data_IF_524895826453
#
_entry.id   IF_524895826453
#
_cell.length_a   1.000
_cell.length_b   1.000
_cell.length_c   1.000
_cell.angle_alpha   90.00
_cell.angle_beta   90.00
_cell.angle_gamma   90.00
#
_symmetry.space_group_name_H-M   'P 1'
#
loop_
_entity.id
_entity.type
_entity.pdbx_description
1 polymer ?
#
# COMPACT_ATOMS: atom_id res chain seq x y z
N UNK A 1 -21.18 -18.09 -29.23
CA UNK A 1 -22.23 -17.84 -28.53
C UNK A 1 -21.67 -17.00 -27.48
N UNK A 2 -22.02 -15.86 -27.13
CA UNK A 2 -22.15 -15.03 -26.03
C UNK A 2 -22.43 -15.41 -24.38
N UNK A 3 -21.41 -15.45 -23.94
CA UNK A 3 -21.12 -16.10 -22.89
C UNK A 3 -22.04 -15.40 -21.41
N UNK A 4 -23.48 -15.72 -21.69
CA UNK A 4 -24.83 -15.11 -20.81
C UNK A 4 -24.05 -15.20 -19.37
N UNK A 5 -23.64 -16.38 -19.03
CA UNK A 5 -22.84 -16.43 -17.34
C UNK A 5 -22.13 -14.88 -16.94
N UNK A 6 -21.23 -14.70 -18.10
CA UNK A 6 -20.63 -13.39 -17.64
C UNK A 6 -21.49 -12.38 -17.69
N UNK A 7 -22.45 -11.78 -18.57
CA UNK A 7 -23.58 -11.40 -18.29
C UNK A 7 -24.33 -10.82 -16.80
N UNK A 8 -25.27 -12.34 -16.53
CA UNK A 8 -25.55 -12.25 -15.33
C UNK A 8 -24.12 -11.81 -14.16
N UNK A 9 -23.34 -12.32 -13.99
CA UNK A 9 -22.21 -12.40 -12.99
C UNK A 9 -22.04 -10.50 -13.18
N UNK A 10 -21.71 -9.60 -14.54
CA UNK A 10 -21.23 -8.68 -14.29
C UNK A 10 -22.48 -7.57 -13.78
N UNK A 11 -23.98 -8.23 -13.98
CA UNK A 11 -24.96 -7.15 -13.39
C UNK A 11 -25.09 -7.40 -12.09
N UNK A 12 -24.68 -8.77 -11.56
CA UNK A 12 -25.10 -8.81 -9.92
C UNK A 12 -24.21 -8.31 -9.28
N UNK A 13 -22.72 -8.32 -9.96
CA UNK A 13 -21.72 -7.51 -9.18
C UNK A 13 -21.81 -6.02 -9.14
N UNK A 14 -22.54 -5.37 -10.24
CA UNK A 14 -22.68 -3.87 -10.39
C UNK A 14 -23.47 -3.31 -9.36
N UNK A 15 -24.51 -4.56 -8.82
CA UNK A 15 -25.28 -3.83 -7.89
C UNK A 15 -25.49 -4.52 -6.61
N UNK A 16 -24.80 -4.98 -6.28
CA UNK A 16 -23.75 -5.37 -5.45
C UNK A 16 -22.92 -4.10 -4.51
N UNK A 17 -21.94 -3.65 -5.52
CA UNK A 17 -21.46 -2.48 -5.14
C UNK A 17 -22.15 -1.33 -4.78
N UNK A 18 -23.57 -1.24 -5.91
CA UNK A 18 -24.13 -0.14 -5.53
C UNK A 18 -25.15 0.03 -4.46
N UNK A 19 -25.09 -1.50 -4.02
CA UNK A 19 -26.00 -1.50 -2.63
C UNK A 19 -24.72 -1.09 -1.39
N UNK A 20 -23.72 -1.49 -2.04
CA UNK A 20 -22.84 -0.86 -0.07
C UNK A 20 -22.35 0.63 -0.73
N UNK A 21 -22.81 1.44 -1.39
CA UNK A 21 -22.68 3.07 -1.81
C UNK A 21 -23.45 3.62 -0.51
N UNK A 22 -22.82 5.00 -0.22
CA UNK A 22 -23.54 6.01 -0.04
C UNK A 22 -24.56 6.28 -0.23
N UNK A 23 -25.44 6.83 -0.34
CA UNK A 23 -26.82 7.37 -0.83
C UNK A 23 -25.95 8.43 -2.04
N UNK A 24 -25.36 9.56 -1.02
CA UNK A 24 -24.67 10.41 -2.16
C UNK A 24 -23.89 9.76 -2.78
N UNK A 25 -23.35 9.21 -2.85
CA UNK A 25 -22.26 8.37 -4.45
C UNK A 25 -23.14 7.41 -5.19
N UNK A 26 -24.36 6.93 -4.79
CA UNK A 26 -25.29 5.76 -5.82
C UNK A 26 -25.83 6.68 -7.13
N UNK A 27 -26.20 7.93 -7.20
CA UNK A 27 -26.57 8.69 -8.54
C UNK A 27 -25.09 8.74 -9.31
N UNK A 28 -24.06 8.44 -8.99
CA UNK A 28 -22.89 8.87 -9.43
C UNK A 28 -22.38 7.93 -10.23
N UNK A 29 -22.67 6.72 -9.90
CA UNK A 29 -21.92 5.38 -10.13
C UNK A 29 -23.57 4.35 -10.78
N UNK A 30 -24.74 4.80 -10.82
CA UNK A 30 -25.64 3.88 -11.18
C UNK A 30 -25.87 3.77 -12.56
N UNK A 31 -24.85 4.38 -13.21
CA UNK A 31 -24.81 4.41 -14.88
C UNK A 31 -24.00 3.40 -15.53
N UNK A 32 -23.29 2.45 -14.15
CA UNK A 32 -22.11 1.69 -14.59
C UNK A 32 -22.17 0.85 -15.61
N UNK A 33 -21.92 0.25 -16.93
CA UNK A 33 -22.29 -0.52 -17.43
C UNK A 33 -21.08 -2.33 -17.15
N UNK A 34 -20.02 -2.06 -16.03
CA UNK A 34 -18.72 -2.94 -16.30
C UNK A 34 -18.92 -2.54 -14.81
N UNK A 35 -18.69 -3.74 -14.52
CA UNK A 35 -18.68 -3.95 -12.62
C UNK A 35 -16.82 -3.86 -12.64
N UNK A 36 -16.16 -4.59 -13.25
CA UNK A 36 -14.68 -4.15 -13.26
C UNK A 36 -14.09 -2.53 -13.23
N UNK A 37 -14.68 -2.09 -14.37
CA UNK A 37 -14.68 -0.60 -14.31
C UNK A 37 -15.57 0.40 -12.89
N UNK A 38 -16.30 0.13 -12.37
CA UNK A 38 -17.14 0.82 -11.73
C UNK A 38 -16.32 0.30 -10.63
N UNK A 39 -16.08 -0.88 -10.04
CA UNK A 39 -14.72 -1.27 -8.88
C UNK A 39 -12.94 -0.43 -9.11
N UNK A 40 -12.99 0.20 -10.31
CA UNK A 40 -11.34 0.08 -9.99
C UNK A 40 -11.94 1.91 -10.31
N UNK A 41 -12.53 2.21 -10.75
CA UNK A 41 -13.27 3.51 -10.01
C UNK A 41 -13.20 4.35 -8.68
N UNK A 42 -14.24 3.87 -8.41
CA UNK A 42 -14.62 3.48 -7.07
C UNK A 42 -12.90 3.24 -6.08
N UNK A 43 -12.21 2.15 -6.40
CA UNK A 43 -11.10 2.25 -5.86
C UNK A 43 -9.49 3.12 -6.06
N UNK A 44 -9.45 4.02 -6.97
CA UNK A 44 -8.85 4.76 -7.39
C UNK A 44 -9.46 5.91 -6.88
N UNK A 45 -10.69 6.83 -6.52
CA UNK A 45 -11.26 7.49 -5.73
C UNK A 45 -11.15 7.65 -4.59
N UNK A 46 -11.62 6.29 -3.35
CA UNK A 46 -11.73 6.26 -2.53
C UNK A 46 -10.83 5.25 -1.53
N UNK A 47 -9.87 4.77 -2.13
CA UNK A 47 -8.80 3.75 -1.70
C UNK A 47 -7.64 5.24 -0.92
N UNK A 48 -8.11 5.67 0.22
CA UNK A 48 -7.25 6.04 0.79
C UNK A 48 -5.95 5.20 1.83
N UNK A 49 -6.35 3.87 1.17
CA UNK A 49 -5.20 2.47 1.49
C UNK A 49 -4.14 2.82 1.00
N UNK A 50 -3.88 3.36 -0.27
CA UNK A 50 -2.46 3.99 -0.67
C UNK A 50 -1.94 5.25 -0.23
N UNK A 51 -2.71 6.11 0.45
CA UNK A 51 -1.90 7.03 1.02
C UNK A 51 -1.45 6.80 2.49
N UNK A 52 -2.27 6.11 3.53
CA UNK A 52 -2.56 5.14 5.10
C UNK A 52 -1.18 4.20 4.79
N UNK A 53 -1.29 3.32 4.19
CA UNK A 53 -0.06 2.09 3.90
C UNK A 53 1.28 2.61 3.70
N UNK A 54 0.77 3.72 2.79
CA UNK A 54 2.36 4.48 2.23
C UNK A 54 2.77 5.37 3.15
N UNK A 55 2.29 6.02 4.19
CA UNK A 55 2.59 6.95 5.27
C UNK A 55 2.76 5.95 6.12
N UNK A 56 2.17 4.89 6.96
CA UNK A 56 2.65 3.72 7.92
C UNK A 56 3.55 3.04 7.38
N UNK A 57 4.16 2.74 6.37
CA UNK A 57 5.21 1.90 6.10
C UNK A 57 6.32 3.01 6.32
N UNK A 58 6.32 4.48 5.61
CA UNK A 58 7.57 5.91 5.82
C UNK A 58 7.64 5.92 7.09
N UNK A 59 6.30 6.00 8.22
CA UNK A 59 6.34 5.66 9.58
C UNK A 59 7.34 5.17 10.36
N UNK A 60 6.82 3.76 9.87
CA UNK A 60 8.25 2.70 10.37
C UNK A 60 9.38 2.79 10.16
N UNK A 61 10.04 3.45 8.85
CA UNK A 61 11.15 3.21 8.24
C UNK A 61 11.90 4.57 9.42
N UNK A 62 11.15 5.37 9.18
CA UNK A 62 11.30 6.54 9.50
C UNK A 62 11.70 6.21 11.86
N UNK A 63 10.08 5.95 11.97
CA UNK A 63 10.62 5.77 13.36
C UNK A 63 11.46 4.69 13.58
N UNK A 64 12.26 3.52 13.31
CA UNK A 64 12.78 2.42 13.12
C UNK A 64 14.28 3.18 13.79
N UNK A 65 14.96 2.40 14.52
CA UNK A 65 16.22 2.40 15.83
C UNK A 65 16.95 1.34 15.79
N UNK A 66 18.01 1.43 15.42
CA UNK A 66 18.64 0.24 15.65
C UNK A 66 19.15 0.20 17.49
N UNK A 67 18.97 -0.55 18.31
CA UNK A 67 19.27 -1.05 19.90
C UNK A 67 20.69 -1.92 20.04
N UNK A 68 21.38 -1.22 20.95
CA UNK A 68 22.83 -2.48 21.34
C UNK A 68 22.61 -3.88 21.45
N UNK A 69 21.12 -4.26 22.04
CA UNK A 69 20.51 -5.72 22.42
C UNK A 69 20.46 -6.47 21.43
N UNK A 70 20.57 -6.19 19.90
CA UNK A 70 20.36 -6.96 18.86
C UNK A 70 21.66 -6.51 17.67
N UNK A 71 21.99 -7.69 17.38
CA UNK A 71 23.15 -7.56 15.96
C UNK A 71 22.39 -6.95 15.11
N UNK A 72 23.81 -5.99 14.90
CA UNK A 72 23.61 -4.87 13.78
C UNK A 72 23.03 -5.48 12.47
N UNK A 73 23.50 -6.50 11.80
CA UNK A 73 23.45 -7.70 10.89
C UNK A 73 21.70 -8.16 10.82
N UNK A 74 20.92 -8.58 11.89
CA UNK A 74 19.72 -8.61 11.86
C UNK A 74 18.63 -7.46 11.77
N UNK A 75 19.44 -6.29 12.40
CA UNK A 75 18.67 -5.50 12.38
C UNK A 75 18.31 -4.27 11.18
N UNK A 76 19.78 -4.44 10.02
CA UNK A 76 19.67 -3.82 9.01
C UNK A 76 18.63 -4.91 7.87
N UNK A 77 18.53 -6.29 7.73
CA UNK A 77 17.64 -7.02 7.04
C UNK A 77 16.04 -6.60 7.48
N UNK A 78 16.12 -6.22 9.24
CA UNK A 78 14.19 -5.89 9.77
C UNK A 78 14.10 -4.77 8.55
N UNK A 79 15.65 -3.45 8.50
CA UNK A 79 15.58 -2.16 7.53
C UNK A 79 14.84 -2.57 6.22
N UNK A 80 15.99 -3.50 5.48
CA UNK A 80 15.78 -4.08 4.14
C UNK A 80 14.42 -4.52 4.11
N UNK A 81 13.83 -5.18 4.41
CA UNK A 81 12.38 -5.93 4.09
C UNK A 81 11.29 -4.77 4.86
N UNK A 82 11.68 -3.81 5.50
CA UNK A 82 10.65 -1.84 5.46
C UNK A 82 11.34 -1.49 3.84
N UNK A 83 12.15 -1.40 3.60
CA UNK A 83 12.32 -0.81 2.01
C UNK A 83 11.77 -1.77 1.29
N UNK A 84 11.89 -2.93 0.84
CA UNK A 84 11.21 -3.58 -0.02
C UNK A 84 9.93 -3.26 -0.13
N UNK A 85 9.06 -3.13 0.99
CA UNK A 85 7.80 -2.98 1.20
C UNK A 85 7.55 -0.97 0.70
N UNK A 86 8.49 -0.16 0.89
CA UNK A 86 8.50 0.94 0.11
C UNK A 86 8.40 1.03 -1.26
N UNK A 87 9.27 0.34 -1.92
CA UNK A 87 9.37 -0.22 -3.15
C UNK A 87 8.22 -0.81 -3.67
N UNK A 88 7.79 -2.01 -3.20
CA UNK A 88 6.06 -2.42 -4.11
C UNK A 88 5.15 -1.46 -3.73
N UNK A 89 5.36 -0.74 -2.68
CA UNK A 89 3.74 0.64 -2.90
C UNK A 89 4.16 1.75 -3.18
N UNK A 90 5.42 1.31 -4.55
CA UNK A 90 5.51 2.73 -5.08
C UNK A 90 6.18 4.05 -4.53
N UNK A 91 6.79 3.42 -3.26
CA UNK A 91 6.64 5.08 -2.24
C UNK A 91 8.57 5.53 -3.00
N UNK A 92 9.06 4.52 -3.11
CA UNK A 92 10.22 4.94 -4.16
C UNK A 92 11.69 5.29 -3.15
N UNK A 93 12.35 4.34 -2.67
CA UNK A 93 13.69 4.27 -2.28
C UNK A 93 14.76 4.49 -2.96
N UNK A 94 15.43 5.01 -3.13
CA UNK A 94 16.99 4.61 -3.71
C UNK A 94 17.62 3.98 -3.50
N UNK A 95 18.53 3.26 -3.80
CA UNK A 95 19.66 2.30 -2.93
C UNK A 95 20.36 3.10 -1.92
N UNK A 96 21.32 3.92 -2.65
CA UNK A 96 21.65 5.43 -2.01
C UNK A 96 21.35 6.01 -0.26
N UNK A 97 19.65 6.63 -0.76
CA UNK A 97 18.76 6.52 1.05
C UNK A 97 19.03 5.37 1.49
N UNK A 98 18.89 3.98 1.21
CA UNK A 98 18.80 2.76 2.07
C UNK A 98 20.10 2.47 2.26
N UNK A 99 21.14 2.24 2.60
CA UNK A 99 22.45 2.69 2.62
C UNK A 99 23.02 3.65 3.65
N UNK A 100 22.46 5.17 3.22
CA UNK A 100 23.13 6.49 4.50
C UNK A 100 21.85 6.18 5.61
N UNK A 101 20.42 5.72 5.23
CA UNK A 101 19.34 5.15 6.47
C UNK A 101 20.14 4.56 7.31
N UNK A 102 20.41 2.98 6.84
CA UNK A 102 20.75 2.08 7.73
C UNK A 102 22.10 2.91 8.40
N UNK A 103 23.60 3.58 7.82
CA UNK A 103 24.03 4.23 8.41
C UNK A 103 23.73 4.66 9.78
N UNK A 104 22.85 6.04 9.42
CA UNK A 104 22.59 6.98 9.97
C UNK A 104 21.56 6.19 11.74
N UNK A 105 21.04 4.87 11.32
CA UNK A 105 20.44 4.37 12.25
C UNK A 105 21.47 3.25 13.44
N UNK A 106 22.59 3.10 12.81
CA UNK A 106 23.43 2.48 13.66
C UNK A 106 23.32 2.61 15.13
N UNK A 107 23.53 1.73 15.56
CA UNK A 107 23.59 1.70 17.47
C UNK A 107 24.75 2.92 17.86
N UNK A 108 24.20 3.17 19.19
CA UNK A 108 25.43 4.50 19.65
C UNK A 108 27.29 3.68 19.86
N UNK A 109 27.07 2.00 19.80
CA UNK A 109 27.87 1.71 20.18
C UNK A 109 29.21 1.44 18.56
N UNK A 110 28.34 1.93 17.54
CA UNK A 110 28.89 2.14 16.41
C UNK A 110 29.55 3.57 15.57
N UNK A 111 29.20 4.23 16.96
CA UNK A 111 29.55 5.91 16.42
C UNK A 111 30.99 5.95 16.27
N UNK A 112 32.30 4.65 17.00
CA UNK A 112 33.74 4.89 16.93
C UNK A 112 34.31 4.51 15.51
N UNK A 113 33.48 3.74 15.11
CA UNK A 113 34.04 2.50 13.91
C UNK A 113 33.89 2.93 12.60
#
# INVERSE_FOLDING_TARGET
MVNQAWYHNNYLTINYILEGLAETLYPVYAGAQLAKELWSSLNKKYQAEDAGMKKFIVGKMLDYKMVDSKSVVAQAEELTVIFNKCNEEKVGVSEAFQVAAIIHKLPRSWEDF
#
